data_IF_564473793883
#
_entry.id   IF_564473793883
#
_cell.length_a   1.000
_cell.length_b   1.000
_cell.length_c   1.000
_cell.angle_alpha   90.00
_cell.angle_beta   90.00
_cell.angle_gamma   90.00
#
_symmetry.space_group_name_H-M   'P 1'
#
loop_
_entity.id
_entity.type
_entity.pdbx_description
1 polymer ?
#
# COMPACT_ATOMS: atom_id res chain seq x y z
N UNK A 1 -13.82 13.89 19.09
CA UNK A 1 -13.19 14.76 17.65
C UNK A 1 -12.08 14.16 17.21
N UNK A 2 -11.25 13.75 18.47
CA UNK A 2 -9.51 13.26 17.90
C UNK A 2 -9.60 11.95 17.23
N UNK A 3 -10.47 10.83 17.71
CA UNK A 3 -11.12 9.52 17.06
C UNK A 3 -11.22 9.65 15.81
N UNK A 4 -12.12 10.37 15.41
CA UNK A 4 -12.64 10.77 14.39
C UNK A 4 -11.82 11.23 12.88
N UNK A 5 -11.16 12.30 12.95
CA UNK A 5 -10.00 12.49 12.32
C UNK A 5 -9.06 11.49 11.87
N UNK A 6 -8.26 10.81 12.81
CA UNK A 6 -7.59 9.69 12.77
C UNK A 6 -8.24 8.44 12.30
N UNK A 7 -9.51 8.00 11.97
CA UNK A 7 -10.12 6.78 11.14
C UNK A 7 -10.56 8.02 9.82
N UNK A 8 -10.72 9.36 9.72
CA UNK A 8 -10.56 9.49 8.12
C UNK A 8 -9.29 9.62 7.45
N UNK A 9 -8.05 10.22 8.61
CA UNK A 9 -6.97 10.09 7.62
C UNK A 9 -6.74 8.15 7.23
N UNK A 10 -6.79 7.13 8.10
CA UNK A 10 -6.20 6.06 7.97
C UNK A 10 -7.48 5.61 6.53
N UNK A 11 -8.35 5.70 6.48
CA UNK A 11 -9.68 5.51 5.32
C UNK A 11 -8.79 6.20 4.20
N UNK A 12 -8.20 7.44 4.15
CA UNK A 12 -7.85 8.31 3.11
C UNK A 12 -7.11 7.36 2.46
N UNK A 13 -5.93 7.34 3.12
CA UNK A 13 -4.51 6.00 2.92
C UNK A 13 -4.96 5.21 1.83
N UNK A 14 -6.11 4.46 2.40
CA UNK A 14 -6.49 3.09 1.92
C UNK A 14 -7.03 3.60 0.80
N UNK A 15 -7.66 4.53 0.42
CA UNK A 15 -8.54 4.72 -0.38
C UNK A 15 -7.25 4.88 -1.94
N UNK A 16 -6.73 5.73 -1.53
CA UNK A 16 -5.41 6.06 -2.45
C UNK A 16 -4.68 4.82 -2.96
N UNK A 17 -4.21 3.97 -1.99
CA UNK A 17 -3.32 2.93 -2.22
C UNK A 17 -4.55 1.85 -3.13
N UNK A 18 -6.22 1.64 -3.00
CA UNK A 18 -6.70 1.06 -3.61
C UNK A 18 -6.71 1.31 -5.07
N UNK A 19 -7.05 2.80 -5.54
CA UNK A 19 -6.66 3.41 -6.23
C UNK A 19 -5.53 3.37 -7.07
N UNK A 20 -4.67 3.91 -6.58
CA UNK A 20 -3.33 3.24 -7.21
C UNK A 20 -3.03 2.00 -7.95
N UNK A 21 -3.31 0.93 -6.88
CA UNK A 21 -3.07 -0.36 -6.89
C UNK A 21 -3.86 -1.20 -8.38
N UNK A 22 -5.17 -0.85 -8.01
CA UNK A 22 -5.84 -0.87 -9.18
C UNK A 22 -5.81 -0.36 -10.73
N UNK A 23 -4.77 0.95 -10.01
CA UNK A 23 -4.73 1.99 -11.55
C UNK A 23 -3.62 1.17 -12.25
N UNK A 24 -2.13 0.83 -11.84
CA UNK A 24 -1.43 0.28 -11.58
C UNK A 24 -1.45 -1.44 -12.69
N UNK A 25 -2.71 -1.89 -12.10
CA UNK A 25 -2.90 -3.50 -12.33
C UNK A 25 -3.48 -3.14 -13.97
N UNK A 26 -3.90 -2.50 -14.20
CA UNK A 26 -4.49 -1.92 -15.23
C UNK A 26 -3.80 -1.82 -16.40
N UNK A 27 -2.56 -0.65 -16.06
CA UNK A 27 -1.72 -0.17 -16.81
C UNK A 27 -0.80 -1.61 -17.54
N UNK A 28 -0.83 -2.46 -16.29
CA UNK A 28 0.11 -3.35 -16.78
C UNK A 28 -0.54 -5.11 -17.46
N UNK A 29 -2.17 -4.41 -17.57
CA UNK A 29 -2.86 -5.25 -18.66
C UNK A 29 -3.70 -6.06 -17.87
N UNK A 30 -4.50 -6.45 -16.66
CA UNK A 30 -4.75 -6.98 -15.89
C UNK A 30 -6.37 -6.32 -15.83
N UNK A 31 -7.11 -6.05 -17.37
CA UNK A 31 -8.54 -5.42 -16.87
C UNK A 31 -10.02 -6.50 -16.49
N UNK A 32 -9.59 -7.53 -15.63
CA UNK A 32 -10.66 -8.81 -15.54
C UNK A 32 -11.35 -7.97 -14.38
N UNK A 33 -12.88 -7.80 -14.17
CA UNK A 33 -13.26 -7.09 -12.81
C UNK A 33 -12.83 -7.91 -11.68
N UNK A 34 -12.52 -9.84 -11.87
CA UNK A 34 -12.80 -10.45 -10.49
C UNK A 34 -10.97 -9.74 -10.01
N UNK A 35 -10.14 -9.97 -11.19
CA UNK A 35 -8.54 -9.77 -11.08
C UNK A 35 -8.45 -8.64 -10.12
N UNK A 36 -9.32 -7.32 -10.52
CA UNK A 36 -9.15 -5.83 -9.98
C UNK A 36 -9.62 -6.39 -8.68
N UNK A 37 -10.85 -6.60 -8.81
CA UNK A 37 -11.34 -6.81 -7.34
C UNK A 37 -10.45 -7.59 -6.06
N UNK A 38 -10.00 -8.59 -6.36
CA UNK A 38 -9.03 -9.62 -5.62
C UNK A 38 -8.16 -8.52 -5.17
N UNK A 39 -7.51 -7.60 -6.11
CA UNK A 39 -6.32 -6.57 -5.91
C UNK A 39 -7.00 -6.14 -4.72
N UNK A 40 -7.88 -5.25 -5.19
CA UNK A 40 -8.29 -4.04 -4.42
C UNK A 40 -8.71 -4.88 -2.67
N UNK A 41 -9.35 -5.58 -2.74
CA UNK A 41 -9.79 -6.42 -1.41
C UNK A 41 -8.16 -7.06 -0.91
N UNK A 42 -6.95 -7.56 -1.23
CA UNK A 42 -6.36 -8.06 -1.07
C UNK A 42 -5.53 -6.46 0.04
N UNK A 43 -5.31 -5.13 -1.21
CA UNK A 43 -4.86 -3.55 -0.46
C UNK A 43 -6.19 -3.69 1.23
N UNK A 44 -7.37 -3.74 1.03
CA UNK A 44 -8.06 -3.74 2.48
C UNK A 44 -8.04 -4.36 3.09
N UNK A 45 -7.13 -5.76 3.47
CA UNK A 45 -6.77 -6.57 3.90
C UNK A 45 -5.56 -6.42 4.80
N UNK A 46 -4.62 -6.01 3.40
CA UNK A 46 -2.96 -5.98 3.99
C UNK A 46 -2.74 -4.42 4.68
N UNK A 47 -2.98 -3.48 3.96
CA UNK A 47 -3.11 -2.07 4.28
C UNK A 47 -3.10 -1.79 5.58
N UNK A 48 -3.63 -1.63 6.25
CA UNK A 48 -4.20 -1.63 7.55
C UNK A 48 -3.68 -2.39 8.34
N UNK A 49 -3.18 -3.33 8.38
CA UNK A 49 -2.14 -4.23 9.12
C UNK A 49 -0.99 -3.47 8.99
N UNK A 50 -0.26 -3.39 7.85
CA UNK A 50 1.16 -2.51 7.63
C UNK A 50 1.24 -0.85 8.45
N UNK A 51 -0.28 -0.34 8.01
CA UNK A 51 -0.26 0.82 8.78
C UNK A 51 -0.70 0.64 10.32
N UNK A 52 -0.94 0.06 11.05
CA UNK A 52 -1.32 -0.84 12.33
C UNK A 52 0.69 -0.81 13.07
N UNK A 53 0.83 -1.91 12.26
CA UNK A 53 2.69 -2.15 12.68
C UNK A 53 3.10 -0.61 12.47
N UNK A 54 3.27 -0.25 11.52
CA UNK A 54 4.12 1.47 11.88
C UNK A 54 3.35 2.34 12.57
N UNK A 55 2.43 2.61 13.05
CA UNK A 55 1.92 3.04 14.18
C UNK A 55 2.18 2.95 15.51
N UNK A 56 1.95 0.99 15.54
CA UNK A 56 3.00 0.81 17.08
C UNK A 56 4.30 0.83 17.41
N UNK A 57 5.71 1.11 16.42
CA UNK A 57 6.41 1.21 16.03
C UNK A 57 6.75 2.59 16.45
N UNK A 58 6.16 3.51 15.51
CA UNK A 58 6.67 5.15 16.32
C UNK A 58 5.78 5.47 17.32
N UNK A 59 4.95 4.41 17.94
CA UNK A 59 4.80 4.81 19.10
C UNK A 59 5.36 4.82 20.19
N UNK A 60 5.61 3.10 20.19
CA UNK A 60 6.73 2.73 21.39
C UNK A 60 8.26 3.17 21.00
N UNK A 61 8.47 3.68 19.77
CA UNK A 61 10.09 4.33 20.09
C UNK A 61 10.52 5.67 20.01
N UNK A 62 8.91 6.30 19.48
CA UNK A 62 8.43 7.69 19.54
C UNK A 62 9.60 8.44 18.41
N UNK A 63 10.43 7.47 16.79
CA UNK A 63 11.09 7.56 16.57
C UNK A 63 9.87 7.05 15.00
N UNK A 64 10.55 7.87 13.30
CA UNK A 64 10.07 7.63 12.61
C UNK A 64 10.75 6.10 12.03
N UNK A 65 9.90 5.06 11.24
CA UNK A 65 10.53 4.20 11.04
C UNK A 65 11.55 4.11 10.30
N UNK A 66 12.80 3.51 9.98
CA UNK A 66 13.37 3.50 9.07
C UNK A 66 13.43 2.49 7.67
N UNK A 67 13.96 3.55 6.75
CA UNK A 67 13.67 3.09 5.42
C UNK A 67 14.03 1.51 4.98
N UNK A 68 14.66 0.50 5.84
CA UNK A 68 14.91 -0.35 5.82
C UNK A 68 14.33 -1.72 6.19
N UNK A 69 13.23 -1.19 7.25
CA UNK A 69 12.40 -2.00 8.23
C UNK A 69 10.77 -1.79 7.38
N UNK A 70 10.95 -0.70 6.80
CA UNK A 70 9.63 -0.24 5.89
C UNK A 70 9.27 -1.12 5.23
N UNK A 71 10.34 -0.94 4.01
CA UNK A 71 10.97 -1.87 2.81
C UNK A 71 10.55 -3.07 3.18
N UNK A 72 10.99 -3.72 4.27
CA UNK A 72 10.99 -5.55 5.14
C UNK A 72 9.54 -5.53 4.75
N UNK A 73 8.51 -4.76 6.03
CA UNK A 73 7.13 -4.87 5.42
C UNK A 73 6.54 -4.54 4.82
N UNK A 74 6.95 -3.62 3.56
CA UNK A 74 6.55 -3.84 2.14
C UNK A 74 6.28 -4.96 1.28
N UNK A 75 7.31 -6.07 1.78
CA UNK A 75 8.08 -7.26 1.02
C UNK A 75 7.26 -7.75 1.63
N UNK A 76 6.91 -7.87 3.24
CA UNK A 76 5.83 -9.00 4.25
C UNK A 76 4.47 -8.71 3.39
N UNK A 77 4.07 -7.68 3.05
CA UNK A 77 2.13 -7.34 2.23
C UNK A 77 2.94 -7.54 0.96
N UNK A 78 3.71 -7.43 0.06
CA UNK A 78 3.60 -7.75 -1.32
C UNK A 78 3.25 -9.93 -1.41
N UNK A 79 4.43 -10.06 -0.53
CA UNK A 79 4.37 -11.94 -0.20
C UNK A 79 3.00 -12.21 -0.21
N UNK A 80 2.07 -11.56 0.91
CA UNK A 80 0.61 -11.73 0.95
C UNK A 80 -0.34 -11.87 0.12
N UNK A 81 0.12 -10.59 -0.20
CA UNK A 81 -0.90 -10.44 -1.36
C UNK A 81 -0.53 -11.36 -3.08
N UNK A 82 0.87 -11.76 -2.92
CA UNK A 82 0.75 -12.47 -4.09
C UNK A 82 0.26 -13.91 -3.35
N UNK A 83 0.61 -14.66 -2.47
CA UNK A 83 -0.60 -15.68 -1.65
C UNK A 83 -1.76 -15.58 -2.00
N UNK A 84 -2.57 -14.32 -1.95
CA UNK A 84 -3.88 -14.53 -2.46
C UNK A 84 -4.00 -14.44 -3.32
N UNK A 85 -3.63 -13.68 -4.56
CA UNK A 85 -3.67 -14.01 -6.07
C UNK A 85 -3.02 -15.05 -6.67
N UNK A 86 -2.22 -15.39 -6.25
CA UNK A 86 -1.99 -17.32 -6.50
C UNK A 86 -3.10 -18.40 -5.73
N UNK A 87 -3.81 -17.82 -4.75
CA UNK A 87 -4.73 -19.05 -4.31
C UNK A 87 -6.46 -18.95 -5.19
N UNK A 88 -6.13 -17.80 -5.42
CA UNK A 88 -7.24 -17.27 -6.36
C UNK A 88 -7.24 -17.81 -8.37
N UNK A 89 -6.08 -17.59 -8.52
CA UNK A 89 -6.22 -17.46 -9.87
C UNK A 89 -4.91 -18.32 -10.37
N UNK A 90 -4.37 -19.24 -9.25
CA UNK A 90 -3.84 -20.68 -9.83
C UNK A 90 -4.05 -21.32 -11.22
N UNK A 91 -4.48 -21.45 -11.02
CA UNK A 91 -5.70 -22.38 -12.34
C UNK A 91 -5.36 -21.94 -13.56
N UNK A 92 -5.66 -20.36 -13.24
CA UNK A 92 -4.92 -19.62 -14.73
C UNK A 92 -4.01 -18.75 -15.10
N UNK A 93 -2.83 -18.35 -14.08
CA UNK A 93 -1.78 -18.24 -14.08
C UNK A 93 -0.64 -18.66 -13.90
N UNK A 94 0.24 -18.60 -14.38
CA UNK A 94 1.65 -19.33 -13.81
C UNK A 94 2.00 -18.80 -12.20
N UNK A 95 2.93 -19.33 -11.46
CA UNK A 95 3.08 -19.02 -9.84
C UNK A 95 4.20 -17.21 -10.44
N UNK A 96 4.92 -18.02 -11.45
CA UNK A 96 6.43 -16.43 -11.66
C UNK A 96 5.22 -15.00 -11.54
N UNK A 97 4.27 -15.36 -13.12
CA UNK A 97 3.56 -14.41 -13.72
C UNK A 97 2.84 -13.05 -12.00
N UNK A 98 2.21 -14.45 -11.47
CA UNK A 98 1.80 -13.71 -10.05
C UNK A 98 2.33 -13.18 -9.40
N UNK A 99 3.98 -13.33 -8.66
CA UNK A 99 4.66 -13.26 -8.12
C UNK A 99 5.36 -11.63 -8.54
N UNK A 100 5.55 -11.67 -10.17
CA UNK A 100 6.28 -10.71 -10.93
C UNK A 100 4.91 -9.58 -10.43
N UNK A 101 3.66 -10.00 -10.74
CA UNK A 101 2.58 -8.99 -10.81
C UNK A 101 2.21 -8.39 -9.33
N UNK A 102 2.58 -9.09 -8.34
CA UNK A 102 2.07 -8.62 -7.04
C UNK A 102 3.69 -7.45 -6.94
N UNK A 103 4.80 -8.12 -6.76
CA UNK A 103 5.88 -6.92 -6.96
C UNK A 103 5.49 -6.03 -7.78
N UNK A 104 5.56 -6.05 -8.96
CA UNK A 104 5.18 -4.70 -9.30
C UNK A 104 4.22 -3.63 -9.15
N UNK A 105 2.94 -4.33 -8.54
CA UNK A 105 2.51 -2.97 -7.65
C UNK A 105 2.39 -2.89 -6.26
N UNK A 106 2.48 -3.86 -5.90
CA UNK A 106 3.26 -3.43 -4.58
C UNK A 106 4.35 -2.03 -4.38
N UNK A 107 5.49 -2.13 -5.17
CA UNK A 107 6.51 -1.92 -5.33
C UNK A 107 5.97 -0.24 -6.49
N UNK A 108 5.26 -0.02 -7.05
CA UNK A 108 5.05 1.14 -7.43
C UNK A 108 3.66 1.96 -6.37
N UNK A 109 3.04 1.01 -5.41
CA UNK A 109 2.05 1.67 -4.11
C UNK A 109 2.96 1.93 -3.16
N UNK A 110 4.01 1.12 -3.16
CA UNK A 110 5.11 1.88 -1.98
C UNK A 110 5.86 3.32 -2.40
N UNK A 111 6.37 3.16 -4.14
CA UNK A 111 6.83 4.45 -4.32
C UNK A 111 6.39 5.73 -4.60
N UNK A 112 4.96 5.64 -5.12
CA UNK A 112 4.18 6.46 -5.08
C UNK A 112 3.84 7.50 -3.52
N UNK A 113 3.60 6.49 -2.73
CA UNK A 113 3.11 6.11 -1.25
C UNK A 113 4.53 7.05 -0.77
N UNK A 114 5.64 6.59 -0.67
CA UNK A 114 6.68 7.15 -0.52
C UNK A 114 7.33 8.77 -0.82
N UNK A 115 6.80 8.92 -2.43
CA UNK A 115 7.31 10.33 -2.92
C UNK A 115 6.00 10.97 -2.03
N UNK A 116 4.75 10.93 -2.23
CA UNK A 116 4.16 11.73 -1.95
C UNK A 116 4.35 12.21 -0.07
N UNK A 117 4.38 11.54 0.57
CA UNK A 117 4.42 11.92 1.77
C UNK A 117 5.85 12.56 2.04
N UNK A 118 7.05 12.03 1.31
CA UNK A 118 8.35 13.24 1.48
C UNK A 118 8.47 14.77 0.48
N UNK A 119 7.83 14.63 -0.84
CA UNK A 119 7.72 15.72 -1.37
C UNK A 119 6.44 16.26 -1.28
N UNK A 120 5.64 15.78 -1.84
CA UNK A 120 4.42 16.39 -1.52
C UNK A 120 4.15 17.15 -0.35
N UNK A 121 3.25 16.23 0.84
CA UNK A 121 2.97 16.41 1.95
C UNK A 121 4.27 17.19 3.08
N UNK A 122 5.34 17.30 2.55
CA UNK A 122 6.46 18.36 3.73
C UNK A 122 6.41 19.37 2.89
N UNK A 123 6.49 19.32 1.41
CA UNK A 123 6.36 21.18 0.68
C UNK A 123 5.26 21.70 1.60
N UNK A 124 3.92 20.97 1.18
CA UNK A 124 2.80 21.40 1.92
C UNK A 124 2.77 22.46 3.26
N UNK A 125 3.10 21.42 4.12
CA UNK A 125 3.19 21.94 5.51
C UNK A 125 4.54 23.07 5.81
N UNK A 126 5.79 22.59 5.24
CA UNK A 126 6.53 23.74 5.12
C UNK A 126 6.06 25.17 4.67
N UNK A 127 5.31 25.57 3.51
CA UNK A 127 4.36 26.70 3.12
C UNK A 127 3.48 27.42 4.06
N UNK A 128 2.61 26.06 4.92
CA UNK A 128 2.01 26.44 5.57
C UNK A 128 1.80 26.79 7.09
N UNK A 129 3.61 26.81 7.34
CA UNK A 129 3.94 26.98 8.61
C UNK A 129 5.11 28.16 8.54
N UNK A 130 4.89 28.95 7.52
CA UNK A 130 5.88 30.13 6.99
C UNK A 130 4.82 31.32 6.48
N UNK A 131 3.57 30.91 6.25
CA UNK A 131 2.91 31.95 5.75
C UNK A 131 1.98 32.43 7.18
#
# INVERSE_FOLDING_TARGET
>A
MLMLNEVIILVSYLVLTIIIEVTVTIIIGYKKKNFLLVVALGSVITNPVLNILISIYVFVTNKYIPLYLLVLLECMVAYVEFRILYFVFNKKYNKKELIIIAVIINSCSFLIGYFLREYILNFITSYLLIG
#
